data_IF_271238484639
#
_entry.id   IF_271238484639
#
_cell.length_a   1.000
_cell.length_b   1.000
_cell.length_c   1.000
_cell.angle_alpha   90.00
_cell.angle_beta   90.00
_cell.angle_gamma   90.00
#
_symmetry.space_group_name_H-M   'P 1'
#
loop_
_entity.id
_entity.type
_entity.pdbx_description
1 polymer ?
#
# COMPACT_ATOMS: atom_id res chain seq x y z
N UNK A 1 -7.11 -0.69 9.42
CA UNK A 1 -7.10 0.18 8.49
C UNK A 1 -5.51 0.02 7.95
N UNK A 2 -5.59 -0.31 6.37
CA UNK A 2 -4.27 -0.55 5.61
C UNK A 2 -3.62 0.66 4.57
N UNK A 3 -2.33 0.95 4.79
CA UNK A 3 -2.18 2.16 3.78
C UNK A 3 -1.18 1.10 2.65
N UNK A 4 -1.62 1.28 1.33
CA UNK A 4 -0.26 1.14 0.37
C UNK A 4 0.53 2.42 -0.34
N UNK A 5 1.85 2.47 -0.67
CA UNK A 5 2.57 3.31 -0.84
C UNK A 5 3.05 2.35 -2.45
N UNK A 6 2.99 2.61 -3.56
CA UNK A 6 3.35 2.27 -5.29
C UNK A 6 3.83 3.83 -5.96
N UNK A 7 5.07 3.43 -5.86
CA UNK A 7 5.99 4.48 -7.13
C UNK A 7 7.11 3.87 -8.14
N UNK A 8 6.79 3.84 -9.28
CA UNK A 8 7.28 3.50 -10.19
C UNK A 8 8.46 4.30 -11.00
N UNK A 9 8.68 5.40 -9.85
CA UNK A 9 9.54 6.54 -10.58
C UNK A 9 10.06 6.98 -8.89
N UNK A 10 11.45 6.94 -8.41
CA UNK A 10 12.04 7.64 -7.37
C UNK A 10 12.41 8.72 -7.92
N UNK A 11 13.31 9.06 -8.75
CA UNK A 11 13.20 10.07 -9.23
C UNK A 11 12.16 11.65 -9.04
N UNK A 12 11.35 11.25 -8.33
CA UNK A 12 10.31 12.59 -7.85
C UNK A 12 10.02 12.52 -6.89
N UNK A 13 10.93 13.46 -6.53
CA UNK A 13 11.14 14.05 -5.34
C UNK A 13 9.99 14.57 -4.51
N UNK A 14 9.19 15.42 -5.04
CA UNK A 14 7.93 15.78 -4.76
C UNK A 14 7.12 14.18 -3.89
N UNK A 15 6.63 13.31 -4.66
CA UNK A 15 6.41 12.05 -4.62
C UNK A 15 6.89 11.44 -3.34
N UNK A 16 8.48 11.44 -3.74
CA UNK A 16 9.02 10.89 -2.24
C UNK A 16 8.94 11.66 -0.57
N UNK A 17 8.84 13.24 -0.69
CA UNK A 17 8.36 13.73 0.16
C UNK A 17 6.87 13.74 1.20
N UNK A 18 5.96 13.30 0.04
CA UNK A 18 4.38 13.05 0.57
C UNK A 18 4.94 11.12 0.96
N UNK A 19 5.73 10.27 0.24
CA UNK A 19 5.76 9.45 0.79
C UNK A 19 6.43 9.09 2.36
N UNK A 20 7.06 9.92 2.63
CA UNK A 20 7.89 10.32 4.09
C UNK A 20 6.88 10.87 5.31
N UNK A 21 6.14 11.91 4.74
CA UNK A 21 4.75 12.09 5.25
C UNK A 21 4.19 11.31 6.08
N UNK A 22 3.76 10.58 4.95
CA UNK A 22 2.67 9.30 5.21
C UNK A 22 3.24 8.54 5.87
N UNK A 23 4.36 7.86 5.76
CA UNK A 23 4.76 6.92 6.24
C UNK A 23 4.98 7.22 8.29
N UNK A 24 5.24 8.23 8.15
CA UNK A 24 5.75 9.17 9.19
C UNK A 24 3.80 8.84 9.93
N UNK A 25 2.72 9.94 9.55
CA UNK A 25 1.80 9.63 9.86
C UNK A 25 1.03 8.22 10.36
N UNK A 26 1.37 6.80 9.61
CA UNK A 26 0.93 5.75 9.45
C UNK A 26 1.67 5.29 10.74
N UNK A 27 2.66 5.23 10.73
CA UNK A 27 3.34 4.87 11.96
C UNK A 27 3.09 5.52 13.45
N UNK A 28 3.21 6.94 13.76
CA UNK A 28 2.63 7.37 14.56
C UNK A 28 1.18 6.83 14.95
N UNK A 29 0.14 6.73 14.30
CA UNK A 29 -0.92 6.07 14.51
C UNK A 29 -1.53 4.93 14.06
N UNK A 30 -0.58 4.00 14.57
CA UNK A 30 -0.35 2.48 14.28
C UNK A 30 -1.10 1.64 13.24
N UNK A 31 -1.33 2.30 11.97
CA UNK A 31 -1.77 2.08 10.51
C UNK A 31 -0.73 1.19 10.18
N UNK A 32 -0.96 0.00 9.67
CA UNK A 32 -0.42 -0.71 8.60
C UNK A 32 -0.24 -0.35 7.36
N UNK A 33 1.24 -0.27 6.62
CA UNK A 33 1.78 0.44 5.90
C UNK A 33 2.74 -0.69 5.13
N UNK A 34 2.69 -0.84 3.83
CA UNK A 34 3.60 -1.51 3.18
C UNK A 34 3.44 -0.33 1.71
N UNK A 35 4.67 -0.92 1.50
CA UNK A 35 5.24 -0.47 -0.09
C UNK A 35 5.04 -1.19 -1.15
N UNK A 36 4.42 -0.84 -2.20
CA UNK A 36 4.38 -2.16 -3.23
C UNK A 36 5.19 -2.08 -4.57
N UNK A 37 6.33 -2.92 -4.72
CA UNK A 37 6.71 -2.25 -6.35
C UNK A 37 5.53 -3.04 -7.09
N UNK A 38 6.17 -2.13 -8.57
CA UNK A 38 4.94 -2.41 -9.68
C UNK A 38 4.04 -1.53 -9.54
N UNK A 39 3.49 -0.72 -9.54
CA UNK A 39 2.54 0.00 -9.64
C UNK A 39 1.19 -0.15 -10.69
N UNK A 40 1.93 -0.66 -11.84
CA UNK A 40 1.10 -1.49 -13.48
C UNK A 40 0.29 -2.82 -12.54
N UNK A 41 1.02 -2.84 -12.10
CA UNK A 41 0.32 -4.16 -11.47
C UNK A 41 -0.88 -4.02 -10.13
N UNK A 42 -0.48 -3.16 -9.75
CA UNK A 42 -1.78 -2.90 -8.85
C UNK A 42 -2.93 -2.62 -9.26
N UNK A 43 -2.42 -1.40 -10.31
CA UNK A 43 -3.40 -0.91 -11.02
C UNK A 43 -4.30 -1.59 -11.94
N UNK A 44 -3.93 -3.23 -12.11
CA UNK A 44 -4.75 -4.43 -12.79
C UNK A 44 -5.56 -5.28 -11.87
N UNK A 45 -4.72 -4.88 -10.27
CA UNK A 45 -5.54 -6.31 -9.74
C UNK A 45 -6.81 -4.83 -8.89
N UNK A 46 -6.69 -3.55 -8.61
CA UNK A 46 -7.82 -2.42 -8.53
C UNK A 46 -8.85 -2.75 -9.88
N UNK A 47 -8.89 -2.92 -11.16
CA UNK A 47 -9.63 -3.11 -11.65
C UNK A 47 -9.31 -1.52 -12.70
N UNK A 48 -8.17 -0.80 -12.44
CA UNK A 48 -8.00 0.73 -12.61
C UNK A 48 -7.64 0.58 -14.43
N UNK A 49 -7.68 -0.42 -15.79
CA UNK A 49 -7.35 -0.35 -16.90
C UNK A 49 -8.37 0.01 -17.36
N UNK A 50 -8.76 1.37 -17.25
CA UNK A 50 -9.94 1.80 -18.33
C UNK A 50 -9.26 1.40 -20.26
N UNK A 51 -9.78 0.70 -21.03
CA UNK A 51 -9.50 0.38 -22.50
C UNK A 51 -9.29 2.08 -22.73
N UNK A 52 -8.31 2.66 -23.34
CA UNK A 52 -8.15 3.82 -24.06
C UNK A 52 -8.03 5.24 -22.80
N UNK A 53 -7.82 4.78 -21.48
CA UNK A 53 -7.49 5.70 -20.38
C UNK A 53 -6.54 6.26 -20.26
N UNK A 54 -5.94 7.46 -19.18
CA UNK A 54 -4.89 8.08 -18.76
C UNK A 54 -4.56 6.45 -17.84
N UNK A 55 -2.91 6.17 -17.31
CA UNK A 55 -2.64 5.47 -16.43
C UNK A 55 -3.55 5.75 -15.02
N UNK A 56 -4.03 5.40 -14.11
CA UNK A 56 -5.30 5.57 -12.78
C UNK A 56 -3.78 6.01 -12.21
N UNK A 57 -3.45 6.90 -11.52
CA UNK A 57 -2.13 7.31 -10.31
C UNK A 57 -2.75 6.83 -9.18
N UNK A 58 -1.70 5.65 -9.01
CA UNK A 58 -2.01 4.61 -7.77
C UNK A 58 -0.82 4.97 -6.77
N UNK A 59 -0.41 6.26 -6.46
CA UNK A 59 0.30 6.15 -5.63
C UNK A 59 0.00 5.88 -4.09
N UNK A 60 -0.51 6.10 -3.55
CA UNK A 60 -1.63 5.45 -2.18
C UNK A 60 -2.50 5.20 -2.07
N UNK A 61 -2.48 4.33 -1.57
CA UNK A 61 -4.34 3.32 -1.46
C UNK A 61 -4.89 3.50 0.19
N UNK A 62 -5.79 3.86 0.63
CA UNK A 62 -6.15 3.47 1.59
C UNK A 62 -7.65 2.41 1.69
N UNK A 63 -6.93 1.49 2.53
CA UNK A 63 -8.35 0.67 2.91
C UNK A 63 -8.92 0.66 4.07
N UNK A 64 -9.96 1.62 4.22
CA UNK A 64 -10.10 1.83 5.50
C UNK A 64 -11.56 1.09 5.44
N UNK A 65 -12.00 0.39 6.65
CA UNK A 65 -12.95 -0.81 7.41
C UNK A 65 -14.14 -0.20 7.26
N UNK A 66 -15.56 -0.70 6.10
CA UNK A 66 -16.36 -0.35 6.25
C UNK A 66 -17.15 -0.66 7.05
N UNK A 67 -17.50 0.06 8.34
CA UNK A 67 -18.02 -0.17 10.07
C UNK A 67 -19.02 -2.10 9.95
N UNK A 68 -19.22 -2.79 8.77
CA UNK A 68 -20.01 -3.77 9.14
C UNK A 68 -19.77 -4.89 8.67
N UNK A 69 -18.99 -5.95 9.12
CA UNK A 69 -19.20 -7.43 8.89
C UNK A 69 -18.21 -7.79 8.12
N UNK A 70 -17.28 -6.52 6.91
CA UNK A 70 -16.64 -7.68 5.56
C UNK A 70 -15.04 -7.69 6.63
N UNK A 71 -15.02 -7.43 8.07
CA UNK A 71 -13.70 -7.30 8.74
C UNK A 71 -12.91 -9.10 8.95
N UNK A 72 -13.12 -9.68 8.59
CA UNK A 72 -12.51 -11.05 8.93
C UNK A 72 -12.14 -11.73 7.46
N UNK A 73 -11.51 -10.62 6.69
CA UNK A 73 -10.49 -11.52 5.59
C UNK A 73 -9.62 -11.51 6.05
N UNK A 74 -9.11 -13.14 6.04
CA UNK A 74 -8.46 -13.68 6.65
C UNK A 74 -6.74 -12.94 5.66
N UNK A 75 -7.34 -12.71 4.95
CA UNK A 75 -5.71 -12.03 3.98
C UNK A 75 -5.50 -10.77 4.40
N UNK A 76 -6.62 -9.75 5.14
CA UNK A 76 -5.94 -8.93 5.49
C UNK A 76 -5.51 -8.93 7.30
N UNK A 77 -5.72 -9.94 7.75
CA UNK A 77 -5.05 -10.28 8.89
C UNK A 77 -3.82 -11.03 8.78
N UNK A 78 -3.64 -11.89 7.56
CA UNK A 78 -2.27 -12.10 7.59
C UNK A 78 -1.07 -10.43 6.91
N UNK A 79 -1.80 -10.01 6.21
CA UNK A 79 -0.93 -8.68 5.71
C UNK A 79 -0.82 -7.71 7.43
N UNK A 80 -1.41 -7.47 8.19
CA UNK A 80 -1.52 -7.19 9.24
C UNK A 80 -0.21 -7.89 10.11
N UNK A 81 -0.32 -9.51 10.24
CA UNK A 81 0.43 -9.89 10.75
C UNK A 81 1.84 -9.81 10.66
N UNK A 82 1.98 -9.79 9.21
CA UNK A 82 3.22 -9.22 8.21
C UNK A 82 3.77 -8.18 8.86
N UNK A 83 3.36 -7.08 8.81
CA UNK A 83 3.56 -5.86 9.25
C UNK A 83 3.61 -5.91 10.58
N UNK A 84 3.89 -6.47 11.00
CA UNK A 84 3.62 -6.73 12.97
C UNK A 84 5.04 -7.33 12.84
N UNK A 85 5.32 -8.56 12.45
CA UNK A 85 6.65 -9.42 12.41
C UNK A 85 7.57 -8.02 11.50
N UNK A 86 7.26 -7.55 10.37
CA UNK A 86 9.01 -6.76 9.64
C UNK A 86 8.70 -5.66 11.06
N UNK A 87 7.91 -5.02 11.95
CA UNK A 87 8.53 -4.03 12.83
C UNK A 87 9.47 -4.46 14.02
N UNK A 88 9.25 -5.75 14.34
CA UNK A 88 10.17 -6.41 14.64
C UNK A 88 11.54 -6.74 14.76
N UNK A 89 11.67 -6.47 13.19
CA UNK A 89 12.84 -6.56 12.28
C UNK A 89 13.65 -5.00 12.25
N UNK A 90 12.56 -4.12 12.93
CA UNK A 90 13.25 -2.66 12.29
C UNK A 90 12.86 -2.31 10.70
N UNK A 91 11.81 -2.82 10.67
CA UNK A 91 11.12 -2.37 9.12
C UNK A 91 9.51 -2.04 9.10
N UNK A 92 10.17 -0.84 9.35
CA UNK A 92 8.50 -0.19 9.42
C UNK A 92 8.10 -0.21 8.13
N UNK A 93 8.39 -0.14 7.12
CA UNK A 93 7.68 0.30 5.84
C UNK A 93 8.15 -1.11 5.19
N UNK A 94 7.57 -2.56 5.39
CA UNK A 94 7.99 -3.07 4.49
C UNK A 94 7.32 -3.26 3.18
N UNK A 95 8.20 -3.84 2.32
CA UNK A 95 8.16 -3.58 0.70
C UNK A 95 7.27 -5.24 0.48
N UNK A 96 6.17 -5.03 -0.86
CA UNK A 96 5.53 -6.27 -1.24
C UNK A 96 5.48 -6.25 -2.76
N UNK A 97 6.63 -7.49 -3.01
CA UNK A 97 6.89 -7.77 -4.31
C UNK A 97 5.31 -8.27 -4.82
N UNK A 98 4.36 -7.67 -5.86
CA UNK A 98 3.18 -8.35 -6.42
C UNK A 98 3.61 -9.28 -7.38
N UNK A 99 2.82 -10.67 -7.16
CA UNK A 99 3.36 -11.85 -8.11
C UNK A 99 2.37 -11.47 -9.43
N UNK A 100 3.58 -12.10 -10.53
CA UNK A 100 3.02 -11.99 -12.10
C UNK A 100 1.88 -12.44 -12.57
N UNK A 101 0.84 -12.39 -13.24
CA UNK A 101 -0.40 -12.97 -13.75
C UNK A 101 -0.06 -14.50 -14.19
#
# INVERSE_FOLDING_TARGET
>A
VLCLLAADNEEDVALQIHFTLIQAFCCENHINIVRVSNMRRLAEILGGVKPGGEPVDLHCVLLTNPQSSLMKDPALSTVSGFCRESRFLDQWVPVVHLPDR
#
